data_IF_535664522131
#
_entry.id   IF_535664522131
#
_cell.length_a   1.000
_cell.length_b   1.000
_cell.length_c   1.000
_cell.angle_alpha   90.00
_cell.angle_beta   90.00
_cell.angle_gamma   90.00
#
_symmetry.space_group_name_H-M   'P 1'
#
loop_
_entity.id
_entity.type
_entity.pdbx_description
1 polymer ?
#
# COMPACT_ATOMS: atom_id res chain seq x y z
N UNK A 1 -7.92 2.88 -29.50
CA UNK A 1 -7.12 2.35 -28.05
C UNK A 1 -6.05 3.48 -28.11
N UNK A 2 -5.08 3.79 -29.13
CA UNK A 2 -4.33 4.93 -28.52
C UNK A 2 -4.64 6.10 -28.29
N UNK A 3 -5.59 6.83 -27.90
CA UNK A 3 -5.81 7.94 -27.16
C UNK A 3 -5.73 7.71 -25.55
N UNK A 4 -6.53 6.52 -25.62
CA UNK A 4 -6.62 6.18 -24.07
C UNK A 4 -5.53 5.70 -22.91
N UNK A 5 -4.51 4.56 -23.91
CA UNK A 5 -3.01 4.14 -23.39
C UNK A 5 -2.30 5.44 -23.63
N UNK A 6 -2.16 6.10 -24.52
CA UNK A 6 -1.58 7.32 -24.40
C UNK A 6 -1.80 8.86 -23.31
N UNK A 7 -3.15 8.67 -22.87
CA UNK A 7 -3.75 9.69 -21.63
C UNK A 7 -3.12 8.85 -20.14
N UNK A 8 -3.75 7.74 -20.30
CA UNK A 8 -3.48 6.96 -18.96
C UNK A 8 -1.82 6.82 -18.68
N UNK A 9 -1.07 6.46 -19.95
CA UNK A 9 0.50 6.37 -19.79
C UNK A 9 0.75 7.90 -19.41
N UNK A 10 0.60 8.87 -20.23
CA UNK A 10 1.08 10.13 -20.09
C UNK A 10 0.53 11.11 -18.78
N UNK A 11 -0.58 10.84 -18.39
CA UNK A 11 -1.09 11.60 -17.41
C UNK A 11 -1.45 10.38 -16.04
N UNK A 12 -0.98 9.40 -15.69
CA UNK A 12 -1.84 8.23 -15.14
C UNK A 12 -1.27 8.72 -13.85
N UNK A 13 0.02 9.54 -13.36
CA UNK A 13 0.26 10.26 -11.84
C UNK A 13 -0.71 11.10 -11.41
N UNK A 14 -0.94 12.04 -12.29
CA UNK A 14 -2.11 13.35 -11.95
C UNK A 14 -3.38 12.41 -11.91
N UNK A 15 -3.92 11.39 -12.65
CA UNK A 15 -5.21 10.54 -12.15
C UNK A 15 -4.98 9.87 -10.86
N UNK A 16 -3.74 8.92 -10.48
CA UNK A 16 -3.48 8.73 -9.52
C UNK A 16 -3.78 9.78 -8.05
N UNK A 17 -3.18 10.41 -8.52
CA UNK A 17 -3.12 11.24 -7.25
C UNK A 17 -4.52 11.86 -7.23
N UNK A 18 -5.18 12.36 -8.18
CA UNK A 18 -6.83 13.03 -8.08
C UNK A 18 -7.59 12.57 -7.08
N UNK A 19 -7.32 11.00 -7.71
CA UNK A 19 -8.38 9.79 -7.23
C UNK A 19 -7.66 9.78 -5.71
N UNK A 20 -6.36 9.57 -4.95
CA UNK A 20 -5.99 9.68 -3.75
C UNK A 20 -6.60 10.78 -3.05
N UNK A 21 -6.79 11.93 -3.57
CA UNK A 21 -7.77 13.14 -2.58
C UNK A 21 -9.07 12.35 -2.79
N UNK A 22 -9.48 12.14 -3.72
CA UNK A 22 -11.07 11.93 -3.86
C UNK A 22 -11.34 10.78 -2.67
N UNK A 23 -10.42 9.75 -2.71
CA UNK A 23 -10.47 8.57 -1.56
C UNK A 23 -10.25 9.73 -0.01
N UNK A 24 -9.54 10.06 -0.16
CA UNK A 24 -8.73 10.66 1.30
C UNK A 24 -10.52 11.75 1.65
N UNK A 25 -11.44 12.32 1.14
CA UNK A 25 -12.34 12.94 1.38
C UNK A 25 -13.60 12.30 1.65
N UNK A 26 -13.26 11.40 1.01
CA UNK A 26 -14.10 9.84 0.91
C UNK A 26 -14.62 9.57 2.72
N UNK A 27 -13.05 9.03 3.01
CA UNK A 27 -12.94 8.29 4.12
C UNK A 27 -13.30 9.44 5.52
N UNK A 28 -12.41 10.54 4.78
CA UNK A 28 -12.91 11.71 6.12
C UNK A 28 -13.90 11.95 6.38
N UNK A 29 -15.17 11.89 5.77
CA UNK A 29 -16.45 12.89 5.70
C UNK A 29 -17.15 11.47 7.12
N UNK A 30 -17.28 10.42 7.01
CA UNK A 30 -17.71 9.46 7.96
C UNK A 30 -17.00 9.42 9.64
N UNK A 31 -15.77 9.70 9.10
CA UNK A 31 -14.48 9.80 10.30
C UNK A 31 -14.90 11.37 11.41
N UNK A 32 -14.85 12.12 10.46
CA UNK A 32 -15.06 13.60 11.02
C UNK A 32 -16.55 13.69 11.73
N UNK A 33 -17.40 12.93 10.72
CA UNK A 33 -18.99 12.97 11.76
C UNK A 33 -19.77 12.53 12.44
N UNK A 34 -18.72 11.57 12.68
CA UNK A 34 -18.85 10.23 13.84
C UNK A 34 -17.88 10.78 15.08
N UNK A 35 -17.01 11.39 15.00
CA UNK A 35 -15.61 11.76 15.59
C UNK A 35 -16.21 11.59 17.53
N UNK A 36 -17.37 12.58 17.30
CA UNK A 36 -17.54 13.26 18.54
C UNK A 36 -18.54 11.94 19.53
N UNK A 37 -19.10 11.22 18.63
CA UNK A 37 -19.78 10.04 19.11
C UNK A 37 -19.14 9.13 19.05
N UNK A 38 -18.01 8.56 18.51
CA UNK A 38 -16.65 7.79 18.97
C UNK A 38 -15.75 8.38 20.27
N UNK A 39 -15.65 9.62 20.22
CA UNK A 39 -14.89 9.46 21.80
C UNK A 39 -15.68 9.58 22.66
N UNK A 40 -16.86 9.39 22.50
CA UNK A 40 -18.17 9.22 23.72
C UNK A 40 -17.74 7.93 24.40
N UNK A 41 -17.92 6.72 23.56
CA UNK A 41 -17.74 5.61 23.79
C UNK A 41 -16.72 5.50 24.88
N UNK A 42 -17.06 4.11 25.70
CA UNK A 42 -16.10 3.14 26.38
C UNK A 42 -15.68 3.06 25.88
N UNK A 43 -13.98 2.78 25.81
CA UNK A 43 -12.51 1.71 25.25
C UNK A 43 -13.02 0.63 24.56
N UNK A 44 -13.68 0.08 25.41
CA UNK A 44 -14.36 -1.65 25.03
C UNK A 44 -15.05 -1.16 23.45
N UNK A 45 -16.42 -0.28 23.73
CA UNK A 45 -16.98 -0.35 22.54
C UNK A 45 -16.56 0.33 21.21
N UNK A 46 -15.60 1.30 21.66
CA UNK A 46 -14.69 1.74 20.87
C UNK A 46 -14.14 0.81 19.53
N UNK A 47 -13.61 -0.67 20.15
CA UNK A 47 -13.36 -1.46 19.08
C UNK A 47 -13.88 -1.76 18.46
N UNK A 48 -15.33 -2.08 18.43
CA UNK A 48 -16.24 -2.41 17.49
C UNK A 48 -16.95 -0.93 16.49
N UNK A 49 -16.67 -0.32 16.14
CA UNK A 49 -17.10 1.19 15.95
C UNK A 49 -17.41 0.71 14.62
N UNK A 50 -18.45 1.24 13.78
CA UNK A 50 -18.22 1.23 12.32
C UNK A 50 -17.46 2.55 11.26
N UNK A 51 -17.65 3.40 12.66
CA UNK A 51 -17.06 5.11 11.84
C UNK A 51 -15.83 4.74 11.16
N UNK A 52 -14.95 3.72 11.01
CA UNK A 52 -13.86 3.42 9.92
C UNK A 52 -14.17 2.33 9.23
N UNK A 53 -15.09 1.71 8.51
CA UNK A 53 -15.84 0.14 7.58
C UNK A 53 -15.58 1.17 6.62
N UNK A 54 -15.94 2.64 5.99
CA UNK A 54 -16.38 2.97 5.11
C UNK A 54 -14.61 2.76 4.18
N UNK A 55 -13.33 3.05 4.51
CA UNK A 55 -12.27 3.16 4.81
C UNK A 55 -11.51 1.98 4.27
N UNK A 56 -11.62 1.00 5.79
CA UNK A 56 -11.70 -0.61 5.61
C UNK A 56 -12.09 -1.13 4.25
N UNK A 57 -13.42 -1.06 3.73
CA UNK A 57 -13.77 -1.74 2.72
C UNK A 57 -13.58 -0.75 1.37
N UNK A 58 -13.41 0.23 1.31
CA UNK A 58 -12.64 0.74 0.04
C UNK A 58 -10.99 0.75 -0.21
N UNK A 59 -10.31 0.51 0.68
CA UNK A 59 -9.07 0.03 0.56
C UNK A 59 -9.13 -1.85 0.13
N UNK A 60 -9.69 -2.29 0.91
CA UNK A 60 -9.67 -3.82 0.37
C UNK A 60 -10.61 -4.14 -0.94
N UNK A 61 -11.62 -3.13 -1.25
CA UNK A 61 -12.04 -3.03 -2.76
C UNK A 61 -11.30 -2.70 -3.26
N UNK A 62 -10.11 -1.74 -3.68
CA UNK A 62 -8.64 -1.24 -4.29
C UNK A 62 -7.96 -2.30 -4.31
N UNK A 63 -7.83 -2.77 -3.25
CA UNK A 63 -6.70 -4.01 -3.12
C UNK A 63 -7.04 -5.18 -4.13
N UNK A 64 -8.26 -5.23 -3.82
CA UNK A 64 -8.77 -6.63 -4.96
C UNK A 64 -9.17 -6.60 -6.07
N UNK A 65 -9.18 -4.90 -6.67
CA UNK A 65 -9.11 -4.46 -8.32
C UNK A 65 -7.32 -4.51 -8.41
N UNK A 66 -6.76 -4.00 -7.83
CA UNK A 66 -5.31 -4.19 -8.07
C UNK A 66 -4.99 -5.50 -8.30
N UNK A 67 -4.89 -6.44 -7.44
CA UNK A 67 -4.80 -7.72 -7.67
C UNK A 67 -4.93 -8.16 -8.85
N UNK A 68 -6.46 -8.72 -8.91
CA UNK A 68 -7.25 -8.79 -10.41
C UNK A 68 -6.64 -7.77 -12.05
N UNK A 69 -6.35 -6.89 -11.61
CA UNK A 69 -5.69 -6.09 -12.71
C UNK A 69 -4.26 -6.57 -12.80
N UNK A 70 -3.53 -6.50 -11.92
CA UNK A 70 -2.15 -7.14 -12.03
C UNK A 70 -2.12 -8.27 -12.53
N UNK A 71 -2.58 -9.38 -12.49
CA UNK A 71 -2.76 -10.87 -12.32
C UNK A 71 -3.16 -10.35 -13.87
N UNK A 72 -4.33 -10.02 -14.12
CA UNK A 72 -4.30 -10.71 -15.60
C UNK A 72 -3.54 -9.76 -16.53
N UNK A 73 -2.83 -8.64 -16.63
CA UNK A 73 -2.01 -7.82 -17.27
C UNK A 73 -0.82 -9.10 -17.40
N UNK A 74 -0.30 -8.96 -15.80
CA UNK A 74 0.80 -10.04 -16.00
C UNK A 74 0.45 -11.10 -16.92
N UNK A 75 -0.49 -12.04 -16.87
CA UNK A 75 -0.62 -12.72 -17.95
C UNK A 75 -1.12 -12.62 -19.47
N UNK A 76 -1.31 -11.41 -19.75
CA UNK A 76 -1.39 -11.19 -21.08
C UNK A 76 -0.10 -10.46 -21.69
N UNK A 77 0.55 -10.42 -20.78
CA UNK A 77 1.75 -9.07 -20.94
C UNK A 77 3.32 -10.71 -21.33
N UNK A 78 2.86 -11.57 -20.36
CA UNK A 78 3.60 -13.53 -20.71
C UNK A 78 3.41 -13.63 -22.11
N UNK A 79 1.89 -13.53 -22.41
CA UNK A 79 1.56 -14.31 -23.49
C UNK A 79 2.38 -13.23 -24.88
N UNK A 80 1.75 -12.05 -24.90
CA UNK A 80 2.21 -11.12 -25.82
C UNK A 80 3.70 -11.10 -26.21
N UNK A 81 4.60 -10.74 -25.12
CA UNK A 81 5.78 -10.68 -25.19
C UNK A 81 6.52 -11.07 -24.03
N UNK A 82 6.68 -12.40 -24.06
CA UNK A 82 7.64 -13.21 -22.94
C UNK A 82 9.23 -12.85 -23.21
N UNK A 83 9.38 -12.28 -23.87
CA UNK A 83 10.65 -12.21 -23.78
C UNK A 83 11.40 -10.43 -23.33
N UNK A 84 9.74 -9.90 -23.02
CA UNK A 84 9.66 -8.70 -22.50
C UNK A 84 9.04 -8.87 -20.86
N UNK A 85 8.67 -9.77 -20.38
CA UNK A 85 8.05 -10.65 -19.60
C UNK A 85 8.96 -10.76 -17.90
N UNK A 86 10.54 -11.27 -18.60
CA UNK A 86 11.88 -11.50 -17.66
C UNK A 86 11.92 -10.15 -16.96
N UNK A 87 11.99 -8.57 -17.64
CA UNK A 87 11.99 -7.77 -16.48
C UNK A 87 11.30 -7.61 -15.29
N UNK A 88 9.87 -7.84 -15.59
CA UNK A 88 8.83 -7.96 -14.58
C UNK A 88 8.94 -8.87 -13.58
N UNK A 89 9.65 -10.29 -14.37
CA UNK A 89 9.45 -11.25 -13.18
C UNK A 89 10.79 -11.35 -11.84
N UNK A 90 12.19 -9.97 -12.92
CA UNK A 90 13.01 -9.59 -11.92
C UNK A 90 12.74 -8.61 -10.50
N UNK A 91 11.64 -7.58 -11.14
CA UNK A 91 10.56 -6.86 -10.10
C UNK A 91 9.71 -7.89 -9.09
N UNK A 92 9.01 -8.49 -9.53
CA UNK A 92 8.35 -9.48 -8.65
C UNK A 92 9.70 -10.43 -7.49
N UNK A 93 10.77 -10.63 -7.64
CA UNK A 93 11.70 -11.60 -7.14
C UNK A 93 12.58 -10.33 -6.29
N UNK A 94 11.90 -9.33 -6.54
CA UNK A 94 12.75 -7.32 -5.94
C UNK A 94 11.58 -7.80 -4.67
N UNK A 95 10.24 -7.63 -4.58
CA UNK A 95 9.20 -6.97 -3.98
C UNK A 95 9.57 -7.83 -2.79
N UNK A 96 9.15 -9.19 -3.26
CA UNK A 96 9.16 -10.35 -2.77
C UNK A 96 10.58 -10.39 -1.49
N UNK A 97 11.89 -10.28 -2.15
CA UNK A 97 12.76 -10.15 -1.36
C UNK A 97 12.55 -9.03 -0.22
N UNK A 98 12.26 -8.03 -0.47
CA UNK A 98 12.33 -7.07 0.68
C UNK A 98 11.09 -7.10 1.39
N UNK A 99 9.67 -7.72 1.02
CA UNK A 99 9.10 -8.00 2.01
C UNK A 99 9.44 -9.39 3.28
N UNK A 100 9.73 -10.63 2.28
CA UNK A 100 10.87 -11.14 3.16
C UNK A 100 12.18 -10.65 3.87
N UNK A 101 12.82 -9.75 3.75
CA UNK A 101 13.46 -8.64 4.65
C UNK A 101 12.82 -8.10 5.84
N UNK A 102 11.57 -7.23 5.61
CA UNK A 102 10.66 -6.69 6.32
C UNK A 102 10.05 -7.78 7.38
N UNK A 103 9.49 -8.82 6.82
CA UNK A 103 9.33 -10.35 7.02
C UNK A 103 10.02 -10.88 8.77
N UNK A 104 11.36 -11.15 8.18
CA UNK A 104 11.94 -12.35 8.24
C UNK A 104 13.26 -11.43 9.60
N UNK A 105 13.73 -10.05 8.68
CA UNK A 105 15.05 -9.58 9.48
C UNK A 105 14.45 -8.36 10.36
N UNK A 106 13.46 -7.29 9.86
CA UNK A 106 13.45 -6.45 10.18
C UNK A 106 12.00 -6.19 11.20
N UNK A 107 11.13 -6.85 11.14
CA UNK A 107 9.97 -7.35 12.33
C UNK A 107 9.91 -7.69 13.44
N UNK A 108 10.91 -6.48 14.29
CA UNK A 108 11.12 -7.31 15.69
C UNK A 108 10.01 -6.67 17.03
N UNK A 109 9.47 -6.61 17.50
CA UNK A 109 8.92 -6.49 18.50
C UNK A 109 9.30 -5.70 19.59
N UNK A 110 10.41 -4.46 19.23
CA UNK A 110 11.08 -4.05 20.32
C UNK A 110 10.52 -3.24 21.30
N UNK A 111 9.20 -2.65 21.40
CA UNK A 111 8.61 -2.03 22.69
C UNK A 111 7.34 -2.56 23.20
N UNK A 112 7.42 -2.50 24.51
CA UNK A 112 6.49 -3.07 25.41
C UNK A 112 5.17 -2.73 24.85
N UNK A 113 5.31 -1.33 24.29
CA UNK A 113 4.07 -0.86 24.14
C UNK A 113 3.19 -1.73 22.73
N UNK A 114 4.16 -2.19 21.99
CA UNK A 114 3.83 -2.82 20.38
C UNK A 114 3.03 -4.58 20.91
N UNK A 115 4.23 -5.10 22.02
CA UNK A 115 3.13 -6.10 22.50
C UNK A 115 1.81 -6.11 23.28
N UNK A 116 1.84 -5.04 23.90
CA UNK A 116 0.46 -4.70 24.93
C UNK A 116 -0.82 -4.72 23.69
N UNK A 117 0.01 -4.01 22.27
CA UNK A 117 -1.26 -3.78 21.89
C UNK A 117 -1.88 -5.21 20.89
N UNK A 118 -0.59 -5.85 20.86
CA UNK A 118 -0.77 -7.10 20.40
C UNK A 118 -1.90 -8.27 21.14
N UNK A 119 -1.54 -8.07 22.26
CA UNK A 119 -2.24 -8.82 23.38
C UNK A 119 -3.90 -8.22 22.90
N UNK A 120 -4.12 -6.94 23.24
CA UNK A 120 -5.25 -6.27 23.36
C UNK A 120 -6.44 -6.13 22.11
N UNK A 121 -5.46 -6.34 21.06
CA UNK A 121 -6.73 -6.45 19.44
C UNK A 121 -6.60 -8.00 18.89
N UNK A 122 -5.92 -9.02 20.11
CA UNK A 122 -5.67 -10.29 19.46
C UNK A 122 -5.22 -11.03 18.35
N UNK A 123 -4.28 -9.93 18.01
CA UNK A 123 -3.31 -10.07 16.85
C UNK A 123 -2.03 -11.07 16.80
N UNK A 124 -2.65 -12.10 16.16
CA UNK A 124 -1.55 -13.62 15.87
C UNK A 124 -0.46 -12.94 15.66
N UNK A 125 0.77 -13.77 16.16
CA UNK A 125 2.49 -13.18 15.90
C UNK A 125 2.53 -13.23 14.31
N UNK A 126 1.51 -14.36 13.69
CA UNK A 126 1.80 -14.94 12.44
C UNK A 126 0.93 -13.55 11.75
N UNK A 127 0.16 -12.84 12.18
CA UNK A 127 -0.53 -11.99 11.42
C UNK A 127 0.40 -10.36 11.66
N UNK A 128 1.31 -10.35 13.16
CA UNK A 128 1.59 -9.23 13.29
C UNK A 128 2.97 -9.16 12.01
N UNK A 129 3.56 -10.16 12.16
CA UNK A 129 4.66 -10.61 11.47
C UNK A 129 4.52 -10.15 10.09
N UNK A 130 3.15 -10.46 9.34
CA UNK A 130 2.96 -10.09 8.12
C UNK A 130 2.27 -8.88 7.83
N UNK A 131 1.66 -7.78 9.25
CA UNK A 131 1.61 -6.43 8.89
C UNK A 131 3.03 -5.89 9.17
N UNK A 132 3.79 -6.11 9.49
CA UNK A 132 4.92 -5.49 9.79
C UNK A 132 6.13 -5.69 8.68
N UNK A 133 5.86 -6.57 7.82
CA UNK A 133 6.64 -6.73 6.28
C UNK A 133 6.24 -6.10 5.43
N UNK A 134 4.72 -6.20 5.46
CA UNK A 134 4.08 -5.22 4.97
C UNK A 134 4.54 -3.48 4.84
N UNK A 135 4.66 -3.02 6.06
CA UNK A 135 5.08 -1.51 6.15
C UNK A 135 6.54 -1.46 5.98
N UNK A 136 7.14 -2.54 6.55
CA UNK A 136 9.00 -2.35 5.93
C UNK A 136 9.06 -2.01 4.69
N UNK A 137 8.37 -3.62 3.75
CA UNK A 137 8.50 -3.34 2.18
C UNK A 137 7.46 -1.90 1.84
N UNK A 138 6.63 -1.78 2.19
CA UNK A 138 6.55 0.53 1.95
C UNK A 138 7.57 1.63 2.23
N UNK A 139 8.12 1.50 3.00
CA UNK A 139 9.45 2.12 3.72
C UNK A 139 10.33 2.43 2.80
N UNK A 140 11.23 0.30 2.52
CA UNK A 140 12.28 0.56 1.70
C UNK A 140 12.24 1.07 0.56
N UNK A 141 10.33 1.18 -0.13
CA UNK A 141 10.24 1.48 -2.02
C UNK A 141 9.99 2.90 -1.56
N UNK A 142 9.58 3.76 -0.70
CA UNK A 142 9.94 4.98 -0.55
C UNK A 142 10.73 5.49 -0.31
N UNK A 143 11.80 4.94 0.84
CA UNK A 143 13.41 5.32 0.62
C UNK A 143 13.78 5.30 -0.92
N UNK A 144 13.63 4.30 -1.59
CA UNK A 144 14.17 3.70 -2.75
C UNK A 144 13.81 4.97 -3.95
N UNK A 145 12.82 4.92 -4.02
CA UNK A 145 11.83 6.24 -4.79
C UNK A 145 12.41 7.44 -4.68
N UNK A 146 13.07 7.55 -3.36
CA UNK A 146 13.55 9.01 -3.05
C UNK A 146 14.59 8.97 -3.10
N UNK A 147 15.51 8.54 -3.16
CA UNK A 147 17.04 8.18 -3.66
C UNK A 147 17.11 8.31 -4.81
N UNK A 148 16.39 7.23 -5.64
CA UNK A 148 16.64 7.49 -7.45
C UNK A 148 16.00 9.14 -7.81
N UNK A 149 15.06 9.53 -7.18
CA UNK A 149 14.42 10.97 -7.75
C UNK A 149 15.63 11.99 -7.14
N UNK A 150 16.05 11.98 -6.27
CA UNK A 150 17.74 13.09 -5.76
C UNK A 150 19.00 12.45 -7.12
N UNK A 151 18.92 11.11 -7.04
CA UNK A 151 19.73 10.78 -8.25
C UNK A 151 19.90 10.86 -9.69
N UNK A 152 18.33 11.35 -9.93
CA UNK A 152 17.87 11.60 -11.33
C UNK A 152 18.19 13.20 -11.67
N UNK A 153 17.54 14.03 -10.52
CA UNK A 153 17.66 15.32 -10.46
C UNK A 153 19.45 16.01 -10.62
N UNK A 154 20.28 14.92 -9.82
CA UNK A 154 21.43 15.47 -9.76
C UNK A 154 22.29 14.99 -11.50
N UNK A 155 21.80 13.70 -11.65
CA UNK A 155 22.64 13.42 -12.73
C UNK A 155 22.15 14.42 -14.04
N UNK A 156 20.56 15.01 -14.14
CA UNK A 156 20.18 16.17 -14.94
C UNK A 156 21.10 17.48 -15.35
N UNK A 157 21.79 17.96 -13.85
CA UNK A 157 22.29 19.04 -13.13
C UNK A 157 24.12 18.77 -14.14
N UNK A 158 24.48 17.59 -14.27
CA UNK A 158 25.47 17.24 -14.95
C UNK A 158 25.63 16.90 -16.31
N UNK A 159 24.10 16.85 -16.80
CA UNK A 159 23.73 16.59 -18.23
C UNK A 159 23.38 18.19 -19.33
#
# INVERSE_FOLDING_TARGET
MVNLYKLLSGRGTLFAFLLSIILMVILAIPIMSGLDGFNALPAAEQKTSNIFNTGLYLVLALLAITVVVTVLWALVQMAMNPAGAKHGLIWVVVIAALFALGYFVLNKPDSVQMLDKLKKYDVSASASKFIGGGIWMMLLMMLGAFLIFIGSEVRNLFK
#
